data_IF_034087926803
#
_entry.id   IF_034087926803
#
_cell.length_a   1.000
_cell.length_b   1.000
_cell.length_c   1.000
_cell.angle_alpha   90.00
_cell.angle_beta   90.00
_cell.angle_gamma   90.00
#
_symmetry.space_group_name_H-M   'P 1'
#
loop_
_entity.id
_entity.type
_entity.pdbx_description
1 polymer ?
#
# COMPACT_ATOMS: atom_id res chain seq x y z
N UNK A 1 10.35 63.67 -29.74
CA UNK A 1 10.01 64.16 -28.85
C UNK A 1 9.54 63.88 -27.41
N UNK A 2 9.84 63.94 -26.04
CA UNK A 2 9.01 63.80 -25.13
C UNK A 2 9.49 62.19 -24.43
N UNK A 3 9.91 62.12 -23.37
CA UNK A 3 9.83 61.46 -21.71
C UNK A 3 8.58 61.67 -21.08
N UNK A 4 8.57 60.40 -20.70
CA UNK A 4 8.23 60.23 -19.30
C UNK A 4 8.23 59.04 -18.62
N UNK A 5 8.91 58.71 -17.42
CA UNK A 5 9.10 58.04 -16.81
C UNK A 5 7.83 57.85 -15.61
N UNK A 6 8.04 56.57 -14.30
CA UNK A 6 7.33 56.12 -14.01
C UNK A 6 6.98 54.39 -13.54
N UNK A 7 7.31 54.43 -12.10
CA UNK A 7 8.24 53.02 -11.35
C UNK A 7 6.82 52.32 -10.97
N UNK A 8 7.47 50.86 -11.27
CA UNK A 8 7.00 50.00 -10.28
C UNK A 8 5.65 49.49 -9.64
N UNK A 9 5.52 47.87 -10.02
CA UNK A 9 5.64 47.08 -9.08
C UNK A 9 5.52 45.37 -9.46
N UNK A 10 6.72 44.28 -8.87
CA UNK A 10 6.49 43.27 -9.61
C UNK A 10 5.44 42.39 -8.28
N UNK A 11 4.62 41.34 -9.62
CA UNK A 11 4.19 40.49 -8.76
C UNK A 11 4.41 39.50 -9.52
N UNK A 12 5.11 38.82 -9.28
CA UNK A 12 5.32 37.34 -9.35
C UNK A 12 4.52 36.04 -9.18
N UNK A 13 3.49 34.99 -10.52
CA UNK A 13 3.29 33.71 -10.40
C UNK A 13 3.20 33.65 -8.94
N UNK A 14 2.16 32.93 -8.58
CA UNK A 14 1.45 32.76 -7.52
C UNK A 14 1.77 30.79 -7.73
N UNK A 15 2.71 30.20 -7.20
CA UNK A 15 2.82 28.89 -7.31
C UNK A 15 1.58 27.55 -7.01
N UNK A 16 0.95 27.00 -8.21
CA UNK A 16 -0.18 26.26 -8.39
C UNK A 16 0.59 25.23 -7.01
N UNK A 17 -0.04 24.92 -5.69
CA UNK A 17 0.29 24.08 -4.79
C UNK A 17 0.00 22.67 -5.71
N UNK A 18 0.88 21.96 -5.82
CA UNK A 18 0.56 20.37 -6.27
C UNK A 18 0.23 19.43 -5.43
N UNK A 19 -0.89 19.14 -4.73
CA UNK A 19 -1.46 18.08 -4.20
C UNK A 19 -0.68 16.82 -4.04
N UNK A 20 0.06 16.72 -2.53
CA UNK A 20 0.61 16.02 -2.71
C UNK A 20 0.31 14.81 -2.70
N UNK A 21 0.31 13.52 -3.95
CA UNK A 21 -0.58 12.67 -3.64
C UNK A 21 0.46 11.60 -2.75
N UNK A 22 -0.08 11.38 -1.18
CA UNK A 22 0.40 10.58 -0.39
C UNK A 22 -0.52 9.69 -0.80
N UNK A 23 0.41 8.54 0.68
CA UNK A 23 0.10 7.74 1.32
C UNK A 23 -0.10 7.97 2.50
N UNK A 24 -1.10 7.65 3.21
CA UNK A 24 -1.86 7.95 4.62
C UNK A 24 -0.61 7.72 5.66
N UNK A 25 0.19 8.19 6.07
CA UNK A 25 1.39 7.96 7.15
C UNK A 25 2.53 8.16 6.67
N UNK A 26 2.98 8.46 5.43
CA UNK A 26 4.10 8.45 4.63
C UNK A 26 4.53 9.56 4.62
N UNK A 27 5.39 10.36 4.61
CA UNK A 27 5.69 12.10 3.92
C UNK A 27 6.92 11.73 3.00
N UNK A 28 6.27 12.18 1.66
CA UNK A 28 6.91 11.95 0.47
C UNK A 28 7.94 13.12 0.70
N UNK A 29 9.26 12.88 1.08
CA UNK A 29 9.84 14.42 1.32
C UNK A 29 10.15 14.95 0.02
N UNK A 30 10.11 16.05 -0.01
CA UNK A 30 9.95 17.21 -0.95
C UNK A 30 11.59 17.37 -1.15
N UNK A 31 11.88 17.25 -2.78
CA UNK A 31 13.46 17.53 -3.25
C UNK A 31 14.02 18.85 -2.33
N UNK A 32 14.91 18.65 -1.41
CA UNK A 32 15.66 18.84 -0.86
C UNK A 32 15.70 19.29 0.63
N UNK A 33 14.32 18.78 1.26
CA UNK A 33 14.68 18.26 2.06
C UNK A 33 15.21 17.19 3.60
N UNK A 34 15.81 16.93 4.07
CA UNK A 34 16.55 15.72 4.35
C UNK A 34 15.55 15.96 5.67
N UNK A 35 14.67 14.28 6.05
CA UNK A 35 13.99 14.30 7.10
C UNK A 35 14.57 13.12 7.97
N UNK A 36 14.96 13.96 8.75
CA UNK A 36 16.09 13.12 10.12
C UNK A 36 14.69 12.45 11.31
N UNK A 37 14.94 10.93 11.42
CA UNK A 37 14.16 10.26 12.53
C UNK A 37 15.10 9.95 13.53
N UNK A 38 15.85 10.51 13.52
CA UNK A 38 16.91 10.30 14.88
C UNK A 38 16.18 10.69 16.26
N UNK A 39 15.14 11.60 16.33
CA UNK A 39 14.07 11.88 17.55
C UNK A 39 13.56 10.56 17.92
N UNK A 40 13.95 9.18 16.70
CA UNK A 40 12.39 8.00 17.36
C UNK A 40 13.66 7.01 17.12
N UNK A 41 14.69 7.05 17.32
CA UNK A 41 16.15 6.13 17.77
C UNK A 41 16.38 6.28 19.49
N UNK A 42 16.25 5.31 19.47
CA UNK A 42 16.85 4.52 20.94
C UNK A 42 18.47 5.15 20.95
N UNK A 43 18.85 5.43 22.30
CA UNK A 43 20.02 5.88 22.03
C UNK A 43 21.02 4.46 22.39
N UNK A 44 21.65 3.84 21.04
CA UNK A 44 22.25 2.88 21.47
C UNK A 44 24.16 3.31 21.93
N UNK A 45 24.26 3.26 22.88
CA UNK A 45 25.35 3.37 23.49
C UNK A 45 26.18 2.22 23.21
N UNK A 46 26.87 1.86 21.93
CA UNK A 46 27.55 0.34 21.90
C UNK A 46 28.58 0.60 21.65
N UNK A 47 29.30 2.18 21.57
CA UNK A 47 31.00 2.40 21.23
C UNK A 47 31.22 3.89 22.38
N UNK A 48 30.92 3.98 23.42
CA UNK A 48 31.67 4.99 23.91
C UNK A 48 33.26 4.95 23.85
N UNK A 49 33.99 5.39 23.14
CA UNK A 49 35.65 5.22 23.20
C UNK A 49 36.00 7.13 23.04
N UNK A 50 35.97 8.17 23.78
CA UNK A 50 36.64 8.82 24.54
C UNK A 50 37.13 9.78 22.98
N UNK A 51 36.39 10.86 22.63
CA UNK A 51 37.28 11.80 22.00
C UNK A 51 36.59 12.79 22.37
N UNK A 52 37.25 13.64 23.40
CA UNK A 52 36.88 15.22 23.80
C UNK A 52 37.87 16.20 22.33
N UNK A 53 37.15 17.26 21.91
CA UNK A 53 37.25 18.15 21.30
C UNK A 53 36.05 19.53 22.30
N UNK A 54 36.97 20.78 22.70
CA UNK A 54 36.11 21.45 23.40
C UNK A 54 35.76 22.64 22.74
N UNK A 55 34.28 23.04 22.85
CA UNK A 55 34.18 24.30 23.50
C UNK A 55 32.57 24.80 23.34
N UNK A 56 32.37 25.20 24.49
CA UNK A 56 31.34 26.17 24.56
C UNK A 56 29.89 26.24 24.99
N UNK A 57 29.14 26.05 25.91
CA UNK A 57 27.90 27.13 26.68
C UNK A 57 26.18 25.98 26.30
N UNK A 58 26.07 25.20 26.90
CA UNK A 58 25.08 25.96 27.36
C UNK A 58 24.33 24.98 29.07
N UNK A 59 24.06 25.23 29.67
CA UNK A 59 24.12 25.04 31.34
C UNK A 59 23.22 24.20 31.91
N UNK A 60 24.05 23.09 32.79
CA UNK A 60 24.10 22.21 33.76
C UNK A 60 22.40 22.71 34.31
N UNK A 61 21.52 21.98 34.34
CA UNK A 61 20.52 21.61 35.20
C UNK A 61 20.47 20.45 35.91
N UNK A 62 20.67 20.39 37.51
CA UNK A 62 21.10 19.18 38.20
C UNK A 62 20.82 18.04 38.66
N UNK A 63 20.86 16.47 38.68
CA UNK A 63 20.67 15.59 39.62
C UNK A 63 19.61 14.87 40.21
N UNK A 64 19.01 13.89 39.93
CA UNK A 64 18.68 13.38 41.02
C UNK A 64 18.89 11.45 40.59
N UNK A 65 19.98 11.43 42.07
CA UNK A 65 20.46 10.04 42.12
C UNK A 65 19.55 9.32 42.55
N UNK A 66 19.77 8.11 42.17
CA UNK A 66 19.16 6.56 42.78
C UNK A 66 20.36 5.76 42.69
N UNK A 67 21.44 5.28 42.53
CA UNK A 67 21.98 4.12 42.86
C UNK A 67 21.74 2.20 43.36
N UNK A 68 22.02 1.62 43.02
CA UNK A 68 22.34 0.33 43.21
C UNK A 68 20.64 -0.64 43.42
N UNK A 69 20.66 -1.27 42.46
CA UNK A 69 21.13 -2.43 42.63
C UNK A 69 21.27 -3.49 41.27
N UNK A 70 21.98 -4.47 41.00
CA UNK A 70 22.51 -5.63 41.05
C UNK A 70 21.93 -6.18 39.99
N UNK A 71 22.01 -6.46 38.35
CA UNK A 71 22.08 -7.70 37.50
C UNK A 71 21.97 -8.92 37.75
N UNK A 72 21.02 -10.07 37.78
CA UNK A 72 20.70 -11.03 38.53
C UNK A 72 20.52 -12.23 37.44
N UNK A 73 21.38 -12.42 36.44
CA UNK A 73 21.05 -13.79 35.48
C UNK A 73 20.30 -15.02 36.13
N UNK A 74 19.32 -15.22 36.20
CA UNK A 74 18.83 -17.03 36.24
C UNK A 74 17.86 -17.44 35.52
N UNK A 75 17.23 -17.63 34.04
CA UNK A 75 17.18 -19.54 34.52
C UNK A 75 15.35 -18.98 34.39
N UNK A 76 15.23 -19.92 33.40
CA UNK A 76 13.25 -19.96 33.15
C UNK A 76 12.78 -21.19 34.13
N UNK A 77 11.64 -20.71 34.23
CA UNK A 77 10.33 -21.43 34.26
C UNK A 77 9.16 -20.64 33.73
N UNK A 78 8.28 -21.96 32.92
CA UNK A 78 6.72 -21.28 32.64
C UNK A 78 5.71 -21.04 34.19
N UNK A 79 5.41 -19.63 34.14
CA UNK A 79 3.88 -19.81 34.73
C UNK A 79 3.34 -18.96 34.28
N UNK A 80 1.84 -19.59 33.67
CA UNK A 80 0.73 -18.80 33.54
C UNK A 80 0.29 -17.44 34.16
N UNK A 81 0.26 -16.26 33.68
CA UNK A 81 0.24 -14.71 34.15
C UNK A 81 -0.81 -14.38 32.95
N UNK A 82 -2.57 -14.54 33.26
CA UNK A 82 -2.99 -13.76 33.00
C UNK A 82 -2.90 -11.89 33.14
N UNK A 83 -2.62 -11.49 31.84
CA UNK A 83 -2.51 -9.74 31.52
C UNK A 83 -3.59 -9.97 30.86
N UNK A 84 -4.75 -9.03 31.59
CA UNK A 84 -6.17 -8.11 30.28
C UNK A 84 -5.20 -7.27 30.25
N UNK A 85 -4.63 -7.20 29.01
CA UNK A 85 -4.54 -5.91 28.39
C UNK A 85 -4.95 -5.98 27.09
N UNK A 86 -6.32 -4.98 27.63
CA UNK A 86 -7.42 -4.58 26.38
C UNK A 86 -6.78 -5.07 25.54
N UNK A 87 -7.73 -5.59 24.41
CA UNK A 87 -7.60 -6.00 23.27
C UNK A 87 -8.04 -4.53 22.11
N UNK A 88 -7.51 -3.76 21.72
CA UNK A 88 -7.74 -2.73 20.94
C UNK A 88 -7.30 -3.13 19.57
N UNK A 89 -8.94 -3.30 18.88
CA UNK A 89 -9.63 -3.77 17.68
C UNK A 89 -8.24 -3.40 16.71
N UNK A 90 -7.48 -4.65 17.00
CA UNK A 90 -6.14 -4.90 15.31
C UNK A 90 -6.34 -6.18 15.30
N UNK A 91 -7.49 -6.91 15.30
CA UNK A 91 -7.84 -8.27 14.34
C UNK A 91 -6.61 -8.67 13.34
N UNK A 92 -6.11 -9.32 13.89
CA UNK A 92 -5.11 -9.54 12.76
C UNK A 92 -6.06 -10.45 11.73
N UNK A 93 -6.79 -9.48 10.74
CA UNK A 93 -7.39 -9.86 9.72
C UNK A 93 -6.54 -10.59 8.62
N UNK A 94 -5.90 -12.07 8.94
CA UNK A 94 -4.93 -12.75 8.17
C UNK A 94 -5.69 -12.80 6.77
N UNK A 95 -4.94 -11.97 5.41
CA UNK A 95 -5.61 -11.91 4.18
C UNK A 95 -6.27 -13.23 3.65
N UNK A 96 -7.25 -13.23 3.19
CA UNK A 96 -8.21 -13.85 2.15
C UNK A 96 -7.81 -13.46 1.10
N UNK A 97 -7.68 -14.63 0.15
CA UNK A 97 -6.79 -14.26 -1.36
C UNK A 97 -8.47 -14.11 -2.28
N UNK A 98 -9.61 -14.91 -1.95
CA UNK A 98 -10.95 -14.80 -2.37
C UNK A 98 -11.90 -13.50 -2.47
N UNK A 99 -11.74 -12.77 -1.70
CA UNK A 99 -11.94 -11.78 -0.76
C UNK A 99 -12.64 -10.90 -1.75
N UNK A 100 -11.88 -10.05 -2.50
CA UNK A 100 -12.14 -9.20 -3.81
C UNK A 100 -12.44 -9.94 -5.36
N UNK A 101 -12.64 -10.92 -5.39
CA UNK A 101 -12.83 -12.05 -6.53
C UNK A 101 -13.97 -12.88 -6.52
N UNK A 102 -14.78 -13.09 -5.22
CA UNK A 102 -15.40 -13.75 -4.93
C UNK A 102 -16.56 -13.84 -6.23
N UNK A 103 -16.64 -14.84 -6.70
CA UNK A 103 -18.06 -14.83 -7.87
C UNK A 103 -19.40 -14.77 -6.81
N UNK A 104 -19.51 -15.01 -5.98
CA UNK A 104 -20.78 -14.37 -4.87
C UNK A 104 -20.69 -13.00 -4.72
N UNK A 105 -20.22 -11.68 -5.26
CA UNK A 105 -20.27 -10.12 -5.19
C UNK A 105 -21.17 -10.29 -6.63
N UNK A 106 -22.59 -9.30 -6.68
CA UNK A 106 -23.65 -9.86 -5.50
C UNK A 106 -24.50 -10.97 -6.71
N UNK A 107 -24.78 -11.82 -5.51
CA UNK A 107 -25.55 -13.18 -6.07
C UNK A 107 -26.71 -13.08 -5.32
N UNK A 108 -27.41 -12.16 -5.25
CA UNK A 108 -28.76 -12.37 -4.05
C UNK A 108 -30.11 -11.08 -4.45
N UNK A 109 -30.11 -9.73 -4.79
CA UNK A 109 -31.06 -8.85 -4.88
C UNK A 109 -32.04 -9.04 -5.95
N UNK A 110 -31.69 -10.10 -6.78
CA UNK A 110 -32.29 -10.37 -7.76
C UNK A 110 -32.44 -11.75 -7.96
N UNK A 111 -32.44 -12.57 -7.18
CA UNK A 111 -32.90 -14.43 -6.90
C UNK A 111 -34.09 -14.39 -6.11
N UNK A 112 -34.87 -14.97 -6.51
CA UNK A 112 -36.20 -16.32 -5.72
C UNK A 112 -35.88 -17.30 -5.76
N UNK A 113 -35.88 -18.01 -4.70
CA UNK A 113 -35.40 -19.74 -4.55
C UNK A 113 -37.21 -20.01 -4.39
N UNK A 114 -37.52 -20.78 -4.98
CA UNK A 114 -38.84 -21.35 -5.02
C UNK A 114 -38.61 -23.09 -4.49
N UNK A 115 -39.10 -23.19 -3.25
CA UNK A 115 -39.13 -24.73 -2.72
C UNK A 115 -40.50 -25.70 -3.34
N UNK A 116 -40.60 -26.41 -4.27
CA UNK A 116 -41.03 -27.66 -4.05
C UNK A 116 -41.05 -28.89 -2.92
N UNK A 117 -42.15 -29.92 -3.37
CA UNK A 117 -41.72 -30.70 -2.57
C UNK A 117 -40.65 -31.67 -2.77
N UNK A 118 -40.48 -31.75 -3.98
CA UNK A 118 -39.25 -32.54 -4.93
C UNK A 118 -38.30 -32.68 -5.26
N UNK A 119 -38.25 -30.50 -5.44
CA UNK A 119 -36.88 -30.51 -5.88
C UNK A 119 -37.21 -28.71 -5.46
N UNK A 120 -35.97 -27.91 -5.13
CA UNK A 120 -35.06 -26.54 -4.98
C UNK A 120 -34.96 -26.02 -6.41
N UNK A 121 -35.45 -25.08 -7.30
CA UNK A 121 -35.40 -24.10 -8.10
C UNK A 121 -35.10 -22.84 -7.75
N UNK A 122 -34.26 -22.05 -8.77
CA UNK A 122 -33.95 -20.29 -8.28
C UNK A 122 -34.00 -19.63 -9.77
N UNK A 123 -35.05 -18.78 -9.37
CA UNK A 123 -35.70 -17.75 -10.81
C UNK A 123 -34.74 -16.40 -10.80
N UNK A 124 -33.67 -15.87 -11.56
CA UNK A 124 -32.55 -15.18 -11.50
C UNK A 124 -33.53 -14.02 -12.15
N UNK A 125 -33.96 -13.03 -11.79
CA UNK A 125 -34.67 -11.84 -12.37
C UNK A 125 -33.43 -11.35 -13.75
N UNK A 126 -33.98 -10.97 -14.66
CA UNK A 126 -33.19 -9.84 -15.84
C UNK A 126 -32.97 -8.64 -14.98
N UNK A 127 -31.98 -8.26 -14.92
CA UNK A 127 -31.07 -7.19 -14.41
C UNK A 127 -30.22 -6.42 -15.42
N UNK A 128 -30.76 -4.76 -15.60
CA UNK A 128 -29.18 -4.43 -16.35
C UNK A 128 -28.08 -4.02 -15.34
N UNK A 129 -26.94 -4.44 -16.65
CA UNK A 129 -25.72 -4.65 -16.23
C UNK A 129 -25.14 -4.16 -15.95
N UNK A 130 -25.13 -2.48 -15.58
CA UNK A 130 -25.26 -1.15 -14.88
C UNK A 130 -25.52 -1.48 -13.42
N UNK A 131 -26.97 -2.12 -13.32
CA UNK A 131 -27.64 -2.49 -12.33
C UNK A 131 -26.87 -3.19 -10.99
N UNK A 132 -26.84 -4.50 -11.91
CA UNK A 132 -25.55 -5.56 -11.49
C UNK A 132 -24.49 -4.94 -10.57
N UNK A 133 -23.68 -3.94 -11.45
CA UNK A 133 -22.64 -3.37 -11.11
C UNK A 133 -22.77 -2.52 -9.62
N UNK A 134 -23.85 -1.60 -9.96
CA UNK A 134 -24.20 -0.81 -9.01
C UNK A 134 -24.30 -1.81 -7.43
N UNK A 135 -24.80 -2.53 -7.52
CA UNK A 135 -25.69 -3.54 -6.44
C UNK A 135 -24.27 -4.18 -6.41
N UNK A 136 -22.74 -4.53 -6.85
CA UNK A 136 -21.85 -4.75 -6.32
C UNK A 136 -21.07 -4.28 -5.46
N UNK A 137 -20.94 -2.93 -6.51
CA UNK A 137 -20.31 -2.09 -5.32
C UNK A 137 -20.65 -1.44 -4.50
N UNK A 138 -22.26 -1.20 -4.21
CA UNK A 138 -23.03 -1.09 -2.70
C UNK A 138 -22.52 -2.33 -2.00
N UNK A 139 -22.83 -3.42 -2.33
CA UNK A 139 -22.53 -4.43 -1.16
C UNK A 139 -21.17 -4.24 -0.82
N UNK A 140 -20.47 -4.00 -1.68
CA UNK A 140 -18.68 -3.95 -1.32
C UNK A 140 -18.56 -2.94 -0.47
N UNK A 141 -19.26 -1.71 -0.16
CA UNK A 141 -19.02 -0.59 0.44
C UNK A 141 -19.49 -0.67 1.81
N UNK A 142 -20.81 -1.55 1.69
CA UNK A 142 -21.08 -1.89 2.97
C UNK A 142 -19.99 -2.42 3.67
N UNK A 143 -19.76 -3.71 3.14
CA UNK A 143 -18.74 -4.51 3.85
C UNK A 143 -17.60 -4.46 4.21
N UNK A 144 -16.94 -3.28 3.63
CA UNK A 144 -15.33 -2.35 3.36
C UNK A 144 -15.66 -0.75 3.30
N UNK A 145 -16.01 -0.05 4.64
CA UNK A 145 -16.23 1.53 4.24
C UNK A 145 -15.05 2.24 4.71
N UNK A 146 -14.09 1.80 4.85
CA UNK A 146 -12.89 1.88 4.96
C UNK A 146 -12.34 2.36 3.28
N UNK A 147 -12.71 1.19 2.54
CA UNK A 147 -12.31 1.39 0.80
C UNK A 147 -12.72 2.23 0.06
N UNK A 148 -11.72 3.49 -0.51
CA UNK A 148 -12.17 4.72 -1.43
C UNK A 148 -12.52 4.23 -2.67
N UNK A 149 -11.72 3.30 -2.63
CA UNK A 149 -12.14 2.81 -3.97
C UNK A 149 -13.89 1.36 -4.54
N UNK A 150 -14.41 1.67 -5.60
CA UNK A 150 -15.45 0.32 -5.79
C UNK A 150 -14.87 -0.55 -6.09
N UNK A 151 -15.24 -1.67 -5.93
CA UNK A 151 -14.62 -3.02 -6.45
C UNK A 151 -14.35 -3.02 -8.03
N UNK A 152 -15.37 -2.98 -8.77
CA UNK A 152 -15.34 -2.57 -9.86
C UNK A 152 -14.20 -2.16 -10.44
N UNK A 153 -13.61 -1.06 -9.94
CA UNK A 153 -12.12 -0.26 -10.39
C UNK A 153 -11.04 -1.18 -9.75
N UNK A 154 -10.78 -2.10 -8.60
CA UNK A 154 -10.29 -2.64 -8.33
C UNK A 154 -9.96 -3.84 -9.05
N UNK A 155 -10.81 -4.66 -9.82
CA UNK A 155 -10.99 -5.59 -10.50
C UNK A 155 -10.17 -5.18 -12.26
N UNK A 156 -10.53 -4.00 -12.18
CA UNK A 156 -9.86 -3.12 -13.62
C UNK A 156 -8.66 -2.91 -13.78
N UNK A 157 -7.86 -2.75 -12.23
CA UNK A 157 -6.75 -2.02 -12.02
C UNK A 157 -6.01 -3.40 -12.48
N UNK A 158 -6.07 -4.51 -11.53
CA UNK A 158 -5.81 -5.60 -11.55
C UNK A 158 -5.76 -5.93 -13.11
N UNK A 159 -6.85 -6.20 -13.83
CA UNK A 159 -6.68 -6.78 -15.19
C UNK A 159 -5.38 -5.90 -16.22
N UNK A 160 -5.64 -4.59 -15.60
CA UNK A 160 -4.78 -3.53 -16.58
C UNK A 160 -3.23 -3.98 -16.27
N UNK A 161 -2.99 -4.22 -14.79
CA UNK A 161 -1.47 -4.75 -13.95
C UNK A 161 -1.04 -6.43 -14.96
N UNK A 162 -2.03 -7.33 -14.82
CA UNK A 162 -1.72 -8.23 -15.81
C UNK A 162 -1.37 -8.41 -17.01
N UNK A 163 -2.34 -7.22 -18.09
CA UNK A 163 -2.22 -7.09 -19.38
C UNK A 163 -0.53 -6.26 -19.34
N UNK A 164 -0.44 -5.60 -18.73
CA UNK A 164 1.08 -4.85 -18.88
C UNK A 164 2.26 -5.85 -18.59
N UNK A 165 2.31 -6.83 -17.31
CA UNK A 165 3.46 -7.46 -16.65
C UNK A 165 3.44 -8.69 -18.06
N UNK A 166 2.42 -9.49 -18.54
CA UNK A 166 2.58 -10.57 -19.53
C UNK A 166 2.85 -9.74 -21.11
N UNK A 167 1.74 -9.12 -21.32
CA UNK A 167 1.79 -8.60 -22.59
C UNK A 167 2.57 -7.67 -23.34
N UNK A 168 3.19 -6.91 -22.41
CA UNK A 168 4.18 -6.03 -22.64
C UNK A 168 5.52 -6.36 -22.08
N UNK A 169 6.15 -7.07 -20.96
CA UNK A 169 7.11 -7.03 -20.31
C UNK A 169 7.35 -8.50 -19.99
N UNK A 170 6.39 -9.80 -20.15
CA UNK A 170 6.96 -10.93 -20.52
C UNK A 170 7.19 -11.64 -19.49
N UNK A 171 6.41 -10.82 -18.04
CA UNK A 171 6.72 -11.85 -16.34
C UNK A 171 5.82 -13.07 -16.46
N UNK A 172 6.16 -14.04 -15.82
CA UNK A 172 5.77 -14.81 -15.79
C UNK A 172 4.31 -15.05 -14.56
N UNK A 173 3.55 -15.82 -15.16
CA UNK A 173 2.01 -15.92 -13.95
C UNK A 173 2.64 -15.82 -12.01
N UNK A 174 3.65 -16.32 -11.86
CA UNK A 174 4.00 -15.60 -10.14
C UNK A 174 4.53 -14.44 -9.70
N UNK A 175 5.12 -13.61 -10.98
CA UNK A 175 5.36 -12.32 -10.62
C UNK A 175 3.97 -11.64 -10.63
N UNK A 176 2.81 -11.94 -11.30
CA UNK A 176 1.51 -11.36 -11.49
C UNK A 176 1.03 -11.68 -10.37
N UNK A 177 0.89 -12.59 -9.99
CA UNK A 177 0.33 -13.31 -8.83
C UNK A 177 0.66 -12.24 -7.75
N UNK A 178 1.97 -12.25 -6.99
CA UNK A 178 2.67 -11.28 -6.20
C UNK A 178 2.17 -10.03 -6.35
N UNK A 179 2.35 -9.28 -7.25
CA UNK A 179 1.53 -8.32 -7.42
C UNK A 179 0.06 -8.02 -7.23
N UNK A 180 -1.02 -8.51 -7.66
CA UNK A 180 -2.20 -8.89 -7.45
C UNK A 180 -2.02 -8.91 -5.64
N UNK A 181 -1.35 -9.76 -5.05
CA UNK A 181 -1.68 -9.72 -3.50
C UNK A 181 -1.04 -8.59 -3.05
N UNK A 182 0.21 -8.05 -3.29
CA UNK A 182 0.45 -6.68 -2.84
C UNK A 182 -0.61 -5.28 -3.21
N UNK A 183 -1.14 -5.48 -4.64
CA UNK A 183 -2.39 -4.26 -4.09
C UNK A 183 -3.68 -4.40 -3.83
N UNK A 184 -3.77 -6.30 -3.44
CA UNK A 184 -5.03 -6.12 -2.43
C UNK A 184 -4.66 -5.85 -0.90
N UNK A 185 -3.66 -6.30 -0.50
CA UNK A 185 -2.97 -5.98 0.82
C UNK A 185 -3.10 -4.31 0.83
N UNK A 186 -2.83 -3.41 0.05
CA UNK A 186 -3.45 -1.65 0.10
C UNK A 186 -4.51 -1.77 -0.03
N UNK A 187 -5.33 -1.93 -1.00
CA UNK A 187 -6.79 -2.00 -1.22
C UNK A 187 -7.40 -2.21 0.22
N UNK A 188 -7.09 -3.41 0.83
CA UNK A 188 -7.90 -4.03 2.18
C UNK A 188 -7.51 -3.36 3.41
N UNK A 189 -6.52 -2.43 3.42
CA UNK A 189 -6.10 -1.86 4.30
C UNK A 189 -6.68 -0.06 4.18
N UNK A 190 -7.11 0.29 3.12
CA UNK A 190 -7.87 1.28 2.88
C UNK A 190 -7.17 2.51 2.42
N UNK A 191 -5.76 1.89 1.78
CA UNK A 191 -4.24 3.05 1.43
C UNK A 191 -4.50 3.20 0.12
N UNK A 192 -5.68 2.81 -0.58
CA UNK A 192 -6.01 3.40 -2.03
C UNK A 192 -6.80 4.67 -2.03
N UNK A 193 -6.95 4.95 -3.01
CA UNK A 193 -7.83 6.32 -3.62
C UNK A 193 -7.88 6.63 -4.75
N UNK A 194 -8.58 7.72 -5.15
CA UNK A 194 -8.99 7.94 -6.84
C UNK A 194 -7.50 8.23 -7.37
N UNK A 195 -6.80 9.08 -6.55
CA UNK A 195 -5.68 10.08 -7.48
C UNK A 195 -4.07 8.83 -6.90
N UNK A 196 -4.21 8.34 -6.07
CA UNK A 196 -2.62 7.10 -5.84
C UNK A 196 -2.99 6.14 -6.67
N UNK A 197 -4.14 5.29 -6.79
CA UNK A 197 -4.14 4.19 -7.61
C UNK A 197 -3.55 3.19 -8.50
N UNK A 198 -3.26 4.15 -9.53
CA UNK A 198 -2.86 3.82 -10.37
C UNK A 198 -1.12 3.96 -10.20
N UNK A 199 -0.64 4.70 -9.45
CA UNK A 199 1.05 4.73 -9.14
C UNK A 199 0.82 3.43 -7.66
N UNK A 200 -0.12 3.10 -7.28
CA UNK A 200 -0.21 2.02 -6.55
C UNK A 200 0.20 0.64 -7.00
N UNK A 201 -0.57 0.94 -8.45
CA UNK A 201 -0.64 -0.38 -8.87
C UNK A 201 0.67 -0.54 -9.93
N UNK A 202 1.56 0.18 -10.52
CA UNK A 202 2.51 0.40 -11.18
C UNK A 202 3.92 0.28 -10.03
N UNK A 203 4.11 0.36 -8.66
CA UNK A 203 4.38 0.34 -8.01
C UNK A 203 4.82 -0.89 -7.15
N UNK A 204 3.33 -1.43 -6.99
CA UNK A 204 3.13 -2.89 -6.47
C UNK A 204 3.63 -3.70 -8.06
N UNK A 205 3.70 -3.79 -8.88
CA UNK A 205 4.06 -4.11 -10.39
C UNK A 205 5.44 -4.35 -10.67
N UNK A 206 6.19 -3.17 -10.12
CA UNK A 206 7.53 -2.68 -10.04
C UNK A 206 8.16 -2.99 -8.97
N UNK A 207 7.60 -3.59 -7.34
CA UNK A 207 8.20 -4.17 -6.62
C UNK A 207 8.50 -5.60 -6.80
N UNK A 208 7.11 -6.44 -7.68
CA UNK A 208 6.90 -7.98 -7.54
C UNK A 208 8.04 -8.46 -8.63
N UNK A 209 8.07 -7.47 -9.38
CA UNK A 209 9.05 -7.92 -10.61
C UNK A 209 10.38 -7.50 -10.07
N UNK A 210 10.87 -6.65 -9.18
CA UNK A 210 11.98 -6.52 -8.49
C UNK A 210 12.53 -8.09 -7.80
N UNK A 211 11.69 -8.42 -7.33
CA UNK A 211 11.63 -9.83 -6.27
C UNK A 211 11.35 -10.78 -6.37
N UNK A 212 10.58 -10.78 -7.73
CA UNK A 212 10.35 -12.16 -8.45
C UNK A 212 10.83 -12.60 -9.28
N UNK A 213 11.63 -11.71 -10.37
CA UNK A 213 12.94 -11.65 -11.02
C UNK A 213 13.84 -11.28 -11.17
N UNK A 214 15.33 -11.84 -11.52
CA UNK A 214 16.76 -10.91 -11.48
C UNK A 214 16.47 -9.90 -12.57
N UNK A 215 16.23 -8.77 -12.49
CA UNK A 215 15.67 -7.87 -12.98
C UNK A 215 17.50 -7.05 -13.05
N UNK A 216 17.30 -7.27 -14.37
CA UNK A 216 18.68 -6.33 -14.99
C UNK A 216 18.07 -4.45 -14.93
N UNK A 217 19.25 -3.72 -15.05
CA UNK A 217 18.76 -2.11 -14.95
C UNK A 217 18.03 -1.85 -16.35
N UNK A 218 18.26 -2.31 -17.59
CA UNK A 218 17.83 -2.38 -18.80
C UNK A 218 16.27 -2.86 -18.58
N UNK A 219 16.01 -3.80 -17.91
CA UNK A 219 14.84 -4.64 -17.75
C UNK A 219 13.53 -3.62 -17.11
N UNK A 220 14.51 -3.41 -15.63
CA UNK A 220 14.04 -2.08 -14.78
C UNK A 220 13.52 -0.73 -15.55
N UNK A 221 14.52 -0.16 -16.47
CA UNK A 221 13.93 1.19 -17.33
C UNK A 221 12.75 0.77 -18.20
N UNK A 222 13.21 -0.57 -19.22
CA UNK A 222 11.69 -0.68 -19.88
C UNK A 222 10.20 -1.06 -19.01
N UNK A 223 10.58 -1.42 -18.08
CA UNK A 223 9.41 -1.64 -17.30
C UNK A 223 8.59 -0.50 -16.40
N UNK A 224 9.60 1.06 -16.28
CA UNK A 224 9.54 1.80 -16.14
C UNK A 224 8.65 2.97 -17.06
N UNK A 225 9.32 2.56 -18.36
CA UNK A 225 8.63 3.46 -19.74
C UNK A 225 7.20 2.98 -20.12
N UNK A 226 7.00 1.13 -20.06
CA UNK A 226 6.17 0.95 -20.25
C UNK A 226 4.98 1.18 -19.08
N UNK A 227 5.08 1.07 -17.98
CA UNK A 227 4.56 1.42 -16.30
C UNK A 227 3.35 3.18 -16.98
N UNK A 228 4.69 4.18 -17.39
CA UNK A 228 4.47 5.41 -17.43
C UNK A 228 3.45 5.77 -18.85
N UNK A 229 3.62 4.76 -19.47
CA UNK A 229 2.75 4.75 -20.74
C UNK A 229 1.48 4.28 -20.23
N UNK A 230 1.19 3.22 -20.04
CA UNK A 230 0.15 2.30 -19.66
C UNK A 230 -0.92 2.76 -18.78
N UNK A 231 -0.25 3.56 -17.58
CA UNK A 231 -1.23 3.78 -16.49
C UNK A 231 -0.92 5.47 -16.94
N UNK A 232 -0.52 6.22 -17.59
CA UNK A 232 -0.04 7.42 -17.91
C UNK A 232 0.15 7.99 -16.40
N UNK A 233 1.56 7.80 -16.05
CA UNK A 233 2.06 8.05 -14.82
C UNK A 233 2.94 9.10 -15.19
N UNK A 234 3.55 10.05 -13.86
CA UNK A 234 4.98 10.31 -14.09
C UNK A 234 5.67 9.67 -13.60
N UNK A 235 6.94 9.51 -13.89
CA UNK A 235 8.04 8.45 -14.03
C UNK A 235 8.62 9.10 -12.68
N UNK A 236 8.75 9.96 -12.19
CA UNK A 236 9.59 10.75 -10.70
C UNK A 236 8.76 10.54 -10.19
N UNK A 237 7.42 10.16 -9.48
CA UNK A 237 6.17 10.16 -8.98
C UNK A 237 6.42 8.34 -8.49
N UNK A 238 6.19 7.82 -10.04
CA UNK A 238 6.11 6.52 -9.70
C UNK A 238 7.37 5.77 -8.76
N UNK A 239 8.81 6.26 -8.86
CA UNK A 239 9.93 6.44 -8.38
C UNK A 239 9.82 6.22 -7.00
N UNK A 240 9.33 7.45 -6.66
CA UNK A 240 9.34 8.10 -5.39
C UNK A 240 8.26 7.32 -4.53
N UNK A 241 6.88 6.84 -5.41
CA UNK A 241 5.97 6.30 -4.68
C UNK A 241 5.92 4.73 -4.26
N UNK A 242 7.49 4.14 -4.78
CA UNK A 242 8.00 3.07 -4.45
C UNK A 242 7.93 2.41 -3.10
N UNK A 243 8.50 3.54 -2.20
CA UNK A 243 9.22 3.36 -1.18
C UNK A 243 7.89 2.93 0.21
N UNK A 244 6.65 4.34 0.07
CA UNK A 244 5.58 4.34 0.69
C UNK A 244 4.67 3.24 0.46
N UNK A 245 4.74 2.53 -0.71
CA UNK A 245 4.17 0.99 -1.02
C UNK A 245 4.91 -0.34 -0.36
N UNK A 246 5.94 0.12 0.00
CA UNK A 246 6.92 -0.74 0.88
C UNK A 246 6.42 -0.55 2.12
N UNK A 247 6.27 0.27 2.75
CA UNK A 247 6.25 0.84 4.16
C UNK A 247 4.32 0.69 4.23
N UNK A 248 3.47 0.71 3.39
CA UNK A 248 2.95 0.59 3.60
C UNK A 248 2.54 -1.18 3.50
N UNK A 249 3.16 -1.87 2.71
CA UNK A 249 3.16 -3.65 2.58
C UNK A 249 3.69 -4.18 3.83
N UNK A 250 4.76 -2.56 5.23
CA UNK A 250 5.38 -3.13 5.96
C UNK A 250 6.19 -4.05 5.73
N UNK A 251 7.20 -3.94 4.79
CA UNK A 251 8.15 -4.70 3.98
C UNK A 251 8.08 -6.62 4.15
N UNK A 252 6.83 -6.27 4.21
CA UNK A 252 6.37 -8.22 3.58
C UNK A 252 6.48 -7.86 2.43
N UNK A 253 7.12 -8.72 2.06
CA UNK A 253 7.34 -8.72 0.29
C UNK A 253 7.30 -10.37 0.07
N UNK A 254 7.92 -11.29 1.22
CA UNK A 254 7.68 -11.94 0.58
C UNK A 254 6.52 -12.78 1.65
N UNK A 255 5.53 -13.56 0.42
CA UNK A 255 4.56 -13.88 0.81
C UNK A 255 4.19 -15.07 1.28
N UNK A 256 3.77 -15.86 1.62
CA UNK A 256 3.53 -17.47 2.09
C UNK A 256 2.34 -17.93 1.13
N UNK A 257 2.83 -18.92 0.57
CA UNK A 257 2.04 -19.71 -0.83
C UNK A 257 0.49 -19.79 -0.82
N UNK A 258 0.08 -19.47 0.29
CA UNK A 258 -1.37 -20.05 0.28
C UNK A 258 -2.12 -18.56 0.17
N UNK A 259 -1.32 -17.33 0.04
CA UNK A 259 -1.70 -16.54 -0.43
C UNK A 259 -1.60 -15.98 -1.85
N UNK A 260 -0.35 -16.76 -2.70
CA UNK A 260 0.16 -16.54 -3.96
C UNK A 260 -0.94 -17.59 -4.80
N UNK A 261 -0.92 -19.12 -4.15
CA UNK A 261 -1.13 -19.55 -4.91
C UNK A 261 -2.66 -19.55 -5.70
N UNK A 262 -3.90 -19.24 -4.84
CA UNK A 262 -4.81 -18.92 -5.34
C UNK A 262 -4.96 -18.27 -6.47
N UNK A 263 -4.38 -16.73 -6.74
CA UNK A 263 -4.34 -16.10 -7.50
C UNK A 263 -3.11 -16.69 -8.81
N UNK A 264 -2.19 -17.43 -8.11
CA UNK A 264 -1.32 -17.93 -9.59
C UNK A 264 -2.18 -18.91 -10.68
N UNK A 265 -3.39 -20.04 -9.41
CA UNK A 265 -4.16 -20.68 -10.65
C UNK A 265 -5.41 -20.09 -11.51
N UNK A 266 -5.97 -18.85 -10.84
CA UNK A 266 -6.47 -17.95 -11.87
C UNK A 266 -5.96 -17.52 -12.68
N UNK A 267 -4.78 -17.19 -12.67
CA UNK A 267 -3.97 -16.32 -13.95
C UNK A 267 -3.70 -17.60 -14.54
N UNK A 268 -3.02 -18.97 -14.54
CA UNK A 268 -3.19 -20.17 -15.27
C UNK A 268 -4.63 -20.71 -16.21
N UNK A 269 -5.23 -20.61 -15.15
CA UNK A 269 -6.66 -21.06 -15.76
C UNK A 269 -7.33 -20.24 -16.46
N UNK A 270 -7.36 -18.93 -17.01
CA UNK A 270 -7.70 -17.82 -17.87
C UNK A 270 -6.52 -16.93 -18.33
N UNK A 271 -5.12 -17.91 -18.70
CA UNK A 271 -4.22 -17.36 -19.28
C UNK A 271 -4.61 -17.14 -21.25
#
# INVERSE_FOLDING_TARGET
>A
DMKLDGGRQCHSTGVCLKEIIGLEGVELGADGKTVSYTQFLFPTNALGTRRNTIDSTSSFSQFRNASHRSLSLARANSTQGSIDAGSDLGDFVEYDPNLLDDPQWPCGKHKRVLIFPSYMTTVIDYVKPSDLKKDMNETFKEKFPHIKLTLSKIRSLKREMRKLAQEECGFEEPTVAMAFVYFEKLALKGKLNKQNRKLCAGACVLLAAKIGSDLRKHEVKHLIDKLEEKFRLNRRELIAFEFPVLVALEFALHLPEHEVMPHYRRLVQNS
#
